data_IF_168618871151
#
_entry.id   IF_168618871151
#
_cell.length_a   1.000
_cell.length_b   1.000
_cell.length_c   1.000
_cell.angle_alpha   90.00
_cell.angle_beta   90.00
_cell.angle_gamma   90.00
#
_symmetry.space_group_name_H-M   'P 1'
#
loop_
_entity.id
_entity.type
_entity.pdbx_description
1 polymer ?
#
# COMPACT_ATOMS: atom_id res chain seq x y z
N UNK A 1 8.10 30.60 -48.11
CA UNK A 1 9.13 29.79 -47.26
C UNK A 1 9.12 30.32 -45.97
N UNK A 2 8.80 29.88 -45.15
CA UNK A 2 8.79 30.58 -43.95
C UNK A 2 9.89 30.65 -43.22
N UNK A 3 10.35 31.72 -42.90
CA UNK A 3 11.55 31.62 -41.80
C UNK A 3 11.32 30.64 -40.83
N UNK A 4 12.00 29.52 -40.10
CA UNK A 4 11.52 28.46 -39.08
C UNK A 4 12.84 30.02 -38.49
N UNK A 5 12.88 30.46 -37.32
CA UNK A 5 13.84 31.13 -36.34
C UNK A 5 13.88 29.91 -35.71
N UNK A 6 15.56 29.79 -35.37
CA UNK A 6 16.25 29.17 -34.42
C UNK A 6 16.10 29.54 -33.07
N UNK A 7 15.50 30.16 -32.57
CA UNK A 7 14.38 30.06 -31.38
C UNK A 7 13.75 29.36 -31.31
N UNK A 8 12.52 28.59 -32.08
CA UNK A 8 11.58 27.81 -32.44
C UNK A 8 12.50 26.47 -32.19
N UNK A 9 13.26 26.58 -32.78
CA UNK A 9 14.28 25.01 -33.17
C UNK A 9 14.23 25.05 -31.30
N UNK A 10 14.90 25.45 -30.80
CA UNK A 10 15.66 25.27 -29.09
C UNK A 10 14.63 25.31 -28.34
N UNK A 11 13.29 25.99 -28.93
CA UNK A 11 12.16 25.39 -27.50
C UNK A 11 12.15 24.06 -27.83
N UNK A 12 11.67 23.61 -28.38
CA UNK A 12 11.33 22.45 -29.07
C UNK A 12 12.34 21.36 -28.43
N UNK A 13 13.64 21.73 -28.47
CA UNK A 13 14.61 20.40 -28.10
C UNK A 13 14.79 20.19 -26.66
N UNK A 14 14.62 21.66 -26.16
CA UNK A 14 14.53 21.45 -24.07
C UNK A 14 12.87 20.31 -24.04
N UNK A 15 11.98 20.57 -24.45
CA UNK A 15 10.61 19.95 -24.08
C UNK A 15 10.78 18.23 -24.15
N UNK A 16 12.17 17.51 -24.69
CA UNK A 16 12.20 16.18 -25.13
C UNK A 16 12.79 15.80 -23.60
N UNK A 17 13.53 16.76 -23.12
CA UNK A 17 14.74 16.17 -22.01
C UNK A 17 13.97 15.71 -20.80
N UNK A 18 13.25 16.20 -20.34
CA UNK A 18 12.13 15.59 -19.40
C UNK A 18 11.05 14.70 -19.04
N UNK A 19 11.34 13.42 -20.26
CA UNK A 19 10.54 12.88 -20.79
C UNK A 19 10.95 11.59 -19.75
N UNK A 20 12.36 11.36 -19.39
CA UNK A 20 12.97 9.80 -18.55
C UNK A 20 12.69 10.02 -17.40
N UNK A 21 12.07 9.16 -16.62
CA UNK A 21 12.17 8.30 -15.32
C UNK A 21 10.83 8.75 -14.52
N UNK A 22 9.61 8.71 -14.44
CA UNK A 22 8.69 7.98 -13.40
C UNK A 22 9.49 7.11 -13.01
N UNK A 23 10.32 6.36 -13.09
CA UNK A 23 10.45 4.80 -11.82
C UNK A 23 9.12 4.76 -11.43
N UNK A 24 8.18 3.75 -11.27
CA UNK A 24 7.02 3.88 -11.01
C UNK A 24 8.04 2.46 -10.03
N UNK A 25 8.24 2.82 -8.79
CA UNK A 25 8.77 2.12 -7.32
C UNK A 25 8.06 0.91 -7.09
N UNK A 26 7.83 0.30 -7.68
CA UNK A 26 6.73 -1.10 -7.03
C UNK A 26 7.12 -1.56 -5.58
N UNK A 27 6.42 -1.25 -4.76
CA UNK A 27 6.22 -1.36 -3.65
C UNK A 27 6.26 -3.16 -3.67
N UNK A 28 7.22 -3.58 -3.18
CA UNK A 28 6.88 -5.33 -2.87
C UNK A 28 5.39 -5.34 -2.24
N UNK A 29 4.83 -6.54 -3.25
CA UNK A 29 3.56 -7.16 -2.84
C UNK A 29 3.37 -7.54 -1.38
N UNK A 30 2.74 -7.61 0.09
CA UNK A 30 2.77 -7.79 1.08
C UNK A 30 2.95 -9.65 1.23
N UNK A 31 2.53 -10.63 0.40
CA UNK A 31 2.72 -11.73 0.40
C UNK A 31 3.88 -12.31 0.17
N UNK A 32 5.38 -11.03 -0.88
CA UNK A 32 6.27 -11.22 -0.65
C UNK A 32 6.96 -11.05 0.11
N UNK A 33 6.70 -10.04 1.36
CA UNK A 33 6.95 -9.73 2.86
C UNK A 33 6.75 -10.82 3.61
N UNK A 34 6.06 -11.94 3.72
CA UNK A 34 5.82 -12.60 4.31
C UNK A 34 6.52 -14.00 3.20
N UNK A 35 6.42 -14.49 2.62
CA UNK A 35 6.83 -15.06 1.64
C UNK A 35 8.82 -15.46 2.24
N UNK A 36 9.21 -13.79 2.18
CA UNK A 36 10.87 -13.78 2.79
C UNK A 36 11.01 -13.98 4.16
N UNK A 37 9.63 -13.77 5.12
CA UNK A 37 10.16 -14.26 6.57
C UNK A 37 9.94 -15.90 6.39
N UNK A 38 10.05 -16.64 5.72
CA UNK A 38 9.48 -18.35 5.56
C UNK A 38 8.21 -18.96 5.60
N UNK A 39 7.39 -17.65 5.21
CA UNK A 39 5.93 -18.40 5.21
C UNK A 39 5.78 -18.85 3.54
N UNK A 40 4.84 -19.95 3.57
CA UNK A 40 4.65 -20.68 2.72
C UNK A 40 2.71 -20.73 2.34
N UNK A 41 2.63 -21.20 1.22
CA UNK A 41 1.26 -20.83 1.08
C UNK A 41 0.29 -21.38 1.47
N UNK A 42 0.35 -22.27 2.06
CA UNK A 42 -0.42 -23.10 2.98
C UNK A 42 -0.52 -22.33 4.48
N UNK A 43 0.28 -21.43 5.09
CA UNK A 43 -0.11 -20.85 6.47
C UNK A 43 -1.15 -20.08 6.12
N UNK A 44 -1.00 -19.40 4.98
CA UNK A 44 -2.69 -18.68 5.72
C UNK A 44 -3.95 -19.76 4.79
N UNK A 45 -3.59 -20.35 3.59
CA UNK A 45 -4.88 -20.85 3.02
C UNK A 45 -4.60 -22.64 3.00
N UNK A 46 -5.40 -22.63 3.64
CA UNK A 46 -5.88 -24.08 4.35
C UNK A 46 -5.96 -24.89 3.42
N UNK A 47 -6.95 -24.50 2.48
CA UNK A 47 -7.60 -25.93 1.02
C UNK A 47 -7.73 -25.51 -0.30
N UNK A 48 -8.11 -24.02 -0.06
CA UNK A 48 -8.19 -23.58 -1.67
C UNK A 48 -7.26 -22.61 -1.24
N UNK A 49 -6.43 -22.10 -2.31
CA UNK A 49 -5.44 -21.02 -2.27
C UNK A 49 -5.96 -19.70 -3.30
N UNK A 50 -7.21 -19.96 -4.02
CA UNK A 50 -7.99 -19.18 -4.71
C UNK A 50 -9.00 -18.13 -3.64
N UNK A 51 -9.52 -18.76 -2.59
CA UNK A 51 -10.44 -18.16 -1.14
C UNK A 51 -9.98 -17.32 -0.07
N UNK A 52 -10.63 -16.44 -0.33
CA UNK A 52 -10.31 -15.28 0.61
C UNK A 52 -9.59 -15.46 1.75
N UNK A 53 -8.70 -15.28 2.57
CA UNK A 53 -8.02 -15.39 4.19
C UNK A 53 -8.78 -14.59 4.74
N UNK A 54 -9.53 -14.79 6.25
CA UNK A 54 -9.85 -14.24 6.69
C UNK A 54 -8.99 -14.02 7.70
N UNK A 55 -9.39 -12.31 8.48
CA UNK A 55 -8.41 -11.79 9.41
C UNK A 55 -7.74 -12.58 10.59
N UNK A 56 -9.06 -14.54 10.78
CA UNK A 56 -8.48 -14.93 11.56
C UNK A 56 -7.23 -15.94 11.59
N UNK A 57 -6.78 -15.94 10.33
CA UNK A 57 -5.31 -15.76 10.01
C UNK A 57 -4.24 -15.17 10.28
N UNK A 58 -4.37 -13.91 9.79
CA UNK A 58 -3.91 -12.53 10.13
C UNK A 58 -3.51 -12.51 11.97
N UNK A 59 -4.60 -13.47 12.41
CA UNK A 59 -4.28 -13.27 14.14
C UNK A 59 -3.95 -14.28 14.71
N UNK A 60 -3.24 -15.31 13.84
CA UNK A 60 -2.58 -16.32 14.51
C UNK A 60 -1.21 -15.75 14.43
N UNK A 61 -0.98 -14.68 14.35
CA UNK A 61 0.70 -13.73 14.41
C UNK A 61 0.66 -12.75 14.32
N UNK A 62 -0.57 -12.39 14.16
CA UNK A 62 -0.60 -10.32 14.34
C UNK A 62 -1.68 -10.02 15.74
N UNK A 63 -1.28 -10.22 17.03
CA UNK A 63 -1.99 -9.74 17.93
C UNK A 63 -2.57 -8.25 17.27
N UNK A 64 -4.04 -7.70 18.26
CA UNK A 64 -4.29 -6.88 17.48
C UNK A 64 -4.03 -5.52 18.62
N UNK A 65 -3.71 -5.88 19.81
CA UNK A 65 -3.36 -5.02 21.05
C UNK A 65 -1.57 -4.81 21.25
N UNK A 66 -1.58 -5.61 20.57
CA UNK A 66 0.70 -5.46 19.97
C UNK A 66 0.50 -4.16 18.80
N UNK A 67 -0.06 -4.51 17.81
CA UNK A 67 -0.57 -3.41 16.73
C UNK A 67 -0.93 -2.00 17.34
N UNK A 68 -1.75 -2.37 17.56
CA UNK A 68 -2.25 -0.73 18.65
C UNK A 68 -1.04 0.05 18.91
N UNK A 69 -0.31 -0.59 20.18
CA UNK A 69 0.63 -0.03 20.90
C UNK A 69 1.59 -0.01 20.02
N UNK A 70 1.87 -0.99 18.84
CA UNK A 70 3.16 -0.12 18.13
C UNK A 70 3.06 1.22 17.08
N UNK A 71 1.75 1.16 16.96
CA UNK A 71 0.78 2.51 15.74
C UNK A 71 0.39 3.24 16.78
N UNK A 72 0.61 3.98 18.25
CA UNK A 72 0.58 4.70 19.40
C UNK A 72 0.74 5.98 18.70
N UNK A 73 1.87 6.09 18.09
CA UNK A 73 2.33 7.36 17.86
C UNK A 73 1.90 8.14 16.35
N UNK A 74 0.88 7.32 15.69
CA UNK A 74 0.37 7.82 13.88
C UNK A 74 -0.70 8.78 14.19
N UNK A 75 0.07 9.82 13.19
CA UNK A 75 -1.12 11.08 13.37
C UNK A 75 -1.23 10.77 11.90
N UNK A 76 -2.87 11.07 11.65
CA UNK A 76 -3.72 12.22 13.34
C UNK A 76 -3.98 11.43 14.13
N UNK A 77 -4.21 9.45 13.79
CA UNK A 77 -5.14 8.94 14.75
C UNK A 77 -4.13 7.27 14.48
N UNK A 78 -4.10 6.76 15.10
CA UNK A 78 -3.30 4.95 15.51
C UNK A 78 -4.54 4.48 14.26
N UNK A 79 -4.21 3.88 13.13
CA UNK A 79 -5.11 3.22 12.50
C UNK A 79 -5.39 1.87 12.99
N UNK A 80 -4.76 1.07 13.92
CA UNK A 80 -5.14 0.14 14.34
C UNK A 80 -5.70 -0.01 15.88
N UNK A 81 -6.07 1.38 16.18
CA UNK A 81 -7.13 1.94 17.26
C UNK A 81 -8.02 2.53 17.00
N UNK A 82 -8.89 2.83 15.80
CA UNK A 82 -9.72 3.74 15.17
C UNK A 82 -10.80 3.54 15.75
N UNK A 83 -11.77 4.78 16.14
CA UNK A 83 -13.22 5.24 16.25
C UNK A 83 -14.05 4.03 15.85
N UNK A 84 -14.28 3.22 14.83
CA UNK A 84 -15.36 2.68 13.71
C UNK A 84 -15.20 1.23 14.84
N UNK A 85 -14.13 0.84 14.99
CA UNK A 85 -13.91 -0.78 15.35
C UNK A 85 -12.93 -1.34 16.74
N UNK A 86 -12.42 -0.32 16.64
CA UNK A 86 -11.24 0.16 18.23
C UNK A 86 -10.20 -0.70 17.18
N UNK A 87 -9.74 -2.04 18.20
CA UNK A 87 -8.67 -2.98 17.19
C UNK A 87 -9.00 -3.68 16.47
N UNK A 88 -10.68 -3.90 16.50
CA UNK A 88 -10.71 -5.13 15.48
C UNK A 88 -11.31 -4.68 14.11
N UNK A 89 -11.16 -3.89 13.10
CA UNK A 89 -10.72 -3.66 11.63
C UNK A 89 -10.63 -4.69 11.25
N UNK A 90 -11.71 -5.15 10.60
CA UNK A 90 -10.71 -6.22 9.68
C UNK A 90 -9.74 -6.02 8.34
N UNK A 91 -8.51 -6.52 8.73
CA UNK A 91 -7.13 -6.62 8.16
C UNK A 91 -7.13 -6.29 5.95
N UNK A 92 -8.01 -7.05 5.83
CA UNK A 92 -8.19 -7.44 4.58
C UNK A 92 -8.66 -6.20 4.08
N UNK A 93 -9.23 -5.14 4.79
CA UNK A 93 -9.86 -3.69 4.46
C UNK A 93 -8.41 -2.63 3.78
N UNK A 94 -7.66 -3.05 4.28
CA UNK A 94 -6.32 -2.35 3.89
C UNK A 94 -4.92 -3.12 3.28
N UNK A 95 -4.81 -4.07 4.04
CA UNK A 95 -3.70 -5.13 3.57
C UNK A 95 -4.07 -6.21 2.91
N UNK A 96 -3.50 -5.57 1.96
CA UNK A 96 -3.55 -6.97 0.46
C UNK A 96 -2.74 -7.59 0.14
N UNK A 97 -2.68 -9.14 0.44
CA UNK A 97 -1.41 -10.02 0.00
C UNK A 97 -1.36 -10.19 -1.51
N UNK A 98 -2.25 -10.35 -2.67
CA UNK A 98 -1.66 -10.59 -3.92
C UNK A 98 -2.08 -9.06 -4.82
N UNK A 99 -1.96 -8.07 -4.14
CA UNK A 99 -2.15 -6.97 -4.76
C UNK A 99 -1.33 -5.58 -4.07
N UNK A 100 -1.58 -4.34 -4.71
CA UNK A 100 -1.11 -3.05 -3.61
C UNK A 100 -2.08 -3.06 -2.73
N UNK A 101 -1.67 -2.90 -0.91
CA UNK A 101 -2.42 -2.34 -0.05
C UNK A 101 -3.04 -0.93 -0.40
N UNK A 102 -3.82 -0.97 0.11
CA UNK A 102 -4.99 0.28 0.39
C UNK A 102 -5.27 1.33 1.40
N UNK A 103 -4.78 2.48 1.82
CA UNK A 103 -5.65 3.20 2.60
C UNK A 103 -7.28 2.75 3.28
N UNK A 104 -7.57 2.28 3.16
CA UNK A 104 -9.02 1.93 3.70
C UNK A 104 -9.94 3.25 4.32
N UNK A 105 -9.07 4.08 4.60
CA UNK A 105 -9.62 5.32 5.26
C UNK A 105 -9.71 6.67 4.64
N UNK A 106 -9.11 6.50 3.58
CA UNK A 106 -8.88 7.87 2.62
C UNK A 106 -10.41 7.88 2.01
N UNK A 107 -10.93 6.94 2.03
CA UNK A 107 -12.54 6.87 1.14
C UNK A 107 -13.60 7.62 2.08
N UNK A 108 -13.36 8.34 3.30
CA UNK A 108 -13.67 9.04 4.23
C UNK A 108 -13.29 9.87 4.03
N UNK A 109 -11.60 10.23 5.04
CA UNK A 109 -11.28 10.61 5.48
C UNK A 109 -9.88 10.98 4.81
N UNK A 110 -9.90 11.91 3.79
CA UNK A 110 -9.22 12.16 2.29
C UNK A 110 -8.38 13.17 3.14
N UNK A 111 -8.09 13.39 3.62
CA UNK A 111 -6.75 14.09 4.57
C UNK A 111 -5.65 12.97 5.56
N UNK A 112 -6.15 11.91 5.51
CA UNK A 112 -5.31 10.69 6.24
C UNK A 112 -4.38 9.88 4.87
N UNK A 113 -3.24 10.29 5.63
CA UNK A 113 -1.81 10.03 4.73
C UNK A 113 -1.32 8.83 5.02
N UNK A 114 -2.18 7.75 5.94
CA UNK A 114 -1.40 6.50 6.16
C UNK A 114 -0.74 5.95 5.14
N UNK A 115 0.55 5.07 5.26
CA UNK A 115 1.09 4.40 4.32
C UNK A 115 0.86 3.08 5.14
N UNK A 116 0.07 2.26 4.06
CA UNK A 116 0.37 0.50 3.81
C UNK A 116 1.52 -0.07 3.59
N UNK A 117 2.07 -0.89 4.28
CA UNK A 117 2.79 -2.47 4.34
C UNK A 117 2.86 -2.72 2.98
#
# INVERSE_FOLDING_TARGET
>A
MKKLTIHNMMFSLVLSIFASNAMANDAPLLEVTHKDAGLECNDCHAKNKKEEVRMTQCLACHDTADLAETTADFEPTNPHKNRHFDTETNCNYCHHQHKESENYCVGCHQRFDFVTP
#
